data_IF_558405195191
#
_entry.id   IF_558405195191
#
_cell.length_a   1.000
_cell.length_b   1.000
_cell.length_c   1.000
_cell.angle_alpha   90.00
_cell.angle_beta   90.00
_cell.angle_gamma   90.00
#
_symmetry.space_group_name_H-M   'P 1'
#
loop_
_entity.id
_entity.type
_entity.pdbx_description
1 polymer ?
#
# COMPACT_ATOMS: atom_id res chain seq x y z
N UNK A 1 11.04 -9.08 -1.87
CA UNK A 1 11.16 -8.47 -0.13
C UNK A 1 11.40 -10.35 0.44
N UNK A 2 12.79 -10.22 0.95
CA UNK A 2 12.83 -11.28 1.59
C UNK A 2 12.54 -11.22 3.36
N UNK A 3 12.45 -12.40 3.93
CA UNK A 3 12.16 -12.45 5.13
C UNK A 3 12.83 -11.18 6.52
N UNK A 4 13.95 -11.76 6.20
CA UNK A 4 15.05 -11.14 6.59
C UNK A 4 15.06 -9.40 6.81
N UNK A 5 14.24 -8.87 5.52
CA UNK A 5 13.86 -7.11 5.56
C UNK A 5 12.99 -7.13 6.60
N UNK A 6 11.92 -7.69 6.85
CA UNK A 6 10.83 -7.77 7.85
C UNK A 6 11.16 -7.97 9.10
N UNK A 7 12.71 -8.44 9.15
CA UNK A 7 13.22 -7.85 10.86
C UNK A 7 13.13 -6.99 10.87
N UNK A 8 12.82 -6.90 13.01
CA UNK A 8 13.28 -5.48 13.87
C UNK A 8 13.98 -4.73 13.60
N UNK A 9 13.80 -3.04 13.31
CA UNK A 9 14.53 -2.21 12.66
C UNK A 9 14.81 -2.61 11.32
N UNK A 10 14.46 -3.03 10.40
CA UNK A 10 14.77 -2.80 8.76
C UNK A 10 13.44 -2.72 7.82
N UNK A 11 12.39 -3.65 9.16
CA UNK A 11 10.96 -3.70 8.11
C UNK A 11 10.64 -2.17 7.97
N UNK A 12 10.59 -0.92 8.76
CA UNK A 12 10.08 0.06 8.21
C UNK A 12 11.15 0.76 7.51
N UNK A 13 12.28 0.27 6.87
CA UNK A 13 13.26 0.88 5.74
C UNK A 13 12.58 0.33 4.71
N UNK A 14 12.53 -1.15 4.80
CA UNK A 14 11.56 -2.32 3.44
C UNK A 14 10.39 -1.69 3.21
N UNK A 15 9.28 -0.91 4.27
CA UNK A 15 8.07 -0.01 3.96
C UNK A 15 8.47 1.01 3.06
N UNK A 16 8.84 1.78 3.57
CA UNK A 16 9.66 2.93 3.22
C UNK A 16 9.83 3.16 1.81
N UNK A 17 11.02 2.03 1.08
CA UNK A 17 11.59 1.76 -0.03
C UNK A 17 10.73 1.12 -0.99
N UNK A 18 8.97 0.21 -0.31
CA UNK A 18 8.08 -0.23 -0.97
C UNK A 18 7.76 1.31 -1.58
N UNK A 19 6.83 1.80 -0.57
CA UNK A 19 6.10 2.64 -0.82
C UNK A 19 7.04 3.83 -1.83
N UNK A 20 7.97 4.41 -2.13
CA UNK A 20 9.25 5.36 -2.71
C UNK A 20 9.18 4.00 -3.91
N UNK A 21 9.26 3.02 -4.75
CA UNK A 21 9.43 2.44 -5.33
C UNK A 21 7.60 2.54 -6.48
N UNK A 22 7.05 2.19 -5.58
CA UNK A 22 5.59 2.18 -6.23
C UNK A 22 5.14 3.93 -6.73
N UNK A 23 5.35 4.64 -5.62
CA UNK A 23 5.30 5.82 -5.78
C UNK A 23 6.13 6.61 -7.16
N UNK A 24 7.42 5.58 -7.37
CA UNK A 24 8.42 6.29 -8.52
C UNK A 24 7.83 5.45 -9.93
N UNK A 25 7.32 4.28 -9.87
CA UNK A 25 6.79 3.42 -11.04
C UNK A 25 5.60 4.14 -11.63
N UNK A 26 4.87 4.85 -10.96
CA UNK A 26 3.66 5.12 -11.15
C UNK A 26 3.88 6.56 -12.23
N UNK A 27 5.52 6.66 -12.16
CA UNK A 27 5.61 8.04 -13.47
C UNK A 27 5.87 7.10 -14.94
N UNK A 28 6.24 5.91 -14.87
CA UNK A 28 6.60 5.57 -16.28
C UNK A 28 5.79 4.47 -16.77
N UNK A 29 4.79 4.38 -15.82
CA UNK A 29 3.81 3.27 -16.59
C UNK A 29 2.52 3.85 -16.72
N UNK A 30 2.69 4.87 -17.80
CA UNK A 30 1.36 4.51 -18.68
C UNK A 30 0.50 4.08 -19.53
N UNK A 31 0.96 3.16 -19.61
CA UNK A 31 0.84 1.63 -20.71
C UNK A 31 0.70 0.61 -20.06
N UNK A 32 0.53 0.16 -19.05
CA UNK A 32 0.54 -0.97 -18.44
C UNK A 32 -0.23 -1.34 -16.84
N UNK A 33 -0.79 -0.56 -16.72
CA UNK A 33 -1.13 -0.08 -15.34
C UNK A 33 -2.80 0.38 -15.68
N UNK A 34 -3.48 -0.41 -16.89
CA UNK A 34 -4.81 -0.81 -16.78
C UNK A 34 -5.86 -0.67 -16.20
N UNK A 35 -6.02 -1.02 -14.79
CA UNK A 35 -6.27 -1.36 -13.91
C UNK A 35 -6.29 -0.03 -12.49
N UNK A 36 -5.42 0.20 -12.47
CA UNK A 36 -4.89 1.23 -11.43
C UNK A 36 -3.87 2.53 -11.66
N UNK A 37 -3.54 2.66 -12.86
CA UNK A 37 -3.01 3.75 -13.51
C UNK A 37 -2.80 5.13 -12.88
N UNK A 38 -4.36 5.30 -12.81
CA UNK A 38 -4.61 7.01 -12.15
C UNK A 38 -4.68 6.61 -10.64
N UNK A 39 -4.94 5.90 -9.70
CA UNK A 39 -4.82 5.95 -8.64
C UNK A 39 -6.19 5.16 -8.68
N UNK A 40 -7.27 4.34 -8.59
CA UNK A 40 -7.88 3.60 -8.23
C UNK A 40 -8.67 4.14 -6.31
N UNK A 41 -9.75 4.93 -6.86
CA UNK A 41 -10.33 5.30 -5.47
C UNK A 41 -11.40 3.79 -5.12
N UNK A 42 -10.47 3.50 -3.73
CA UNK A 42 -10.92 2.44 -2.99
C UNK A 42 -11.56 2.83 -1.32
N UNK A 43 -12.19 1.95 -0.81
CA UNK A 43 -12.49 2.04 0.63
C UNK A 43 -11.60 0.88 0.75
N UNK A 44 -10.94 1.35 2.38
CA UNK A 44 -9.54 0.19 2.61
C UNK A 44 -10.72 -0.09 4.06
N UNK A 45 -11.32 -1.33 4.39
CA UNK A 45 -12.43 -1.55 5.58
C UNK A 45 -11.66 -2.85 6.60
N UNK A 46 -11.78 -2.62 7.51
CA UNK A 46 -10.89 -3.78 9.01
C UNK A 46 -12.22 -3.83 9.82
N UNK A 47 -12.84 -5.39 9.41
CA UNK A 47 -13.85 -5.74 9.86
C UNK A 47 -13.73 -7.59 10.38
N UNK A 48 -14.15 -7.93 11.19
CA UNK A 48 -14.05 -9.63 11.45
C UNK A 48 -12.93 -10.34 11.23
N UNK A 49 -11.81 -9.25 11.79
CA UNK A 49 -10.33 -9.78 11.35
C UNK A 49 -10.53 -9.56 10.14
N UNK A 50 -10.77 -9.19 9.00
CA UNK A 50 -9.96 -9.12 7.43
C UNK A 50 -10.25 -7.86 7.70
N UNK A 51 -8.97 -7.38 6.57
CA UNK A 51 -8.77 -6.11 6.11
C UNK A 51 -9.31 -6.43 4.53
N UNK A 52 -10.12 -5.52 3.99
CA UNK A 52 -10.77 -5.60 2.72
C UNK A 52 -10.76 -4.42 1.94
N UNK A 53 -10.61 -4.28 0.61
CA UNK A 53 -10.99 -3.39 -0.09
C UNK A 53 -11.87 -3.17 -1.11
N UNK A 54 -12.37 -2.33 -1.03
CA UNK A 54 -13.60 -2.07 -2.01
C UNK A 54 -13.87 -1.59 -2.75
N UNK A 55 -14.37 -1.33 -4.01
CA UNK A 55 -14.77 -0.01 -4.42
C UNK A 55 -15.88 0.82 -3.92
N UNK A 56 -15.74 1.59 -3.89
CA UNK A 56 -16.24 2.67 -3.62
C UNK A 56 -17.74 3.03 -3.79
N UNK A 57 -18.30 2.54 -5.55
CA UNK A 57 -19.33 3.15 -6.18
C UNK A 57 -20.48 1.84 -5.96
N UNK A 58 -19.88 0.77 -6.50
CA UNK A 58 -20.53 -0.33 -6.18
C UNK A 58 -20.87 -0.84 -5.02
N UNK A 59 -19.25 -1.04 -4.07
CA UNK A 59 -19.18 -1.93 -3.10
C UNK A 59 -18.81 -3.12 -3.32
N UNK A 60 -18.13 -3.56 -4.57
CA UNK A 60 -18.27 -4.68 -4.67
C UNK A 60 -16.46 -4.99 -4.51
N UNK A 61 -16.06 -6.33 -3.66
CA UNK A 61 -14.88 -6.79 -3.02
C UNK A 61 -14.22 -6.66 -4.03
N UNK A 62 -12.69 -5.80 -4.22
CA UNK A 62 -11.71 -6.12 -4.78
C UNK A 62 -10.38 -6.91 -3.90
N UNK A 63 -10.32 -7.21 -2.77
CA UNK A 63 -9.21 -7.70 -2.36
C UNK A 63 -9.78 -8.45 -0.73
N UNK A 64 -9.55 -9.16 -0.23
CA UNK A 64 -9.75 -9.35 1.28
C UNK A 64 -8.55 -10.27 1.75
N UNK A 65 -8.09 -10.70 3.07
CA UNK A 65 -6.83 -10.76 3.41
C UNK A 65 -7.23 -10.88 4.63
N UNK A 66 -7.12 -11.80 6.03
CA UNK A 66 -6.82 -11.58 7.35
C UNK A 66 -5.87 -11.06 7.91
N UNK A 67 -6.05 -10.31 8.81
CA UNK A 67 -4.98 -9.19 9.44
C UNK A 67 -4.06 -9.79 10.31
N UNK A 68 -4.65 -11.43 10.48
CA UNK A 68 -3.64 -11.87 11.61
C UNK A 68 -2.16 -12.78 10.29
N UNK A 69 -2.35 -12.49 8.58
CA UNK A 69 -1.63 -12.42 7.88
C UNK A 69 -0.54 -11.48 7.66
N UNK A 70 -0.90 -10.14 7.92
CA UNK A 70 -0.56 -9.26 7.92
C UNK A 70 0.81 -9.28 8.44
N UNK A 71 2.25 -9.06 7.99
CA UNK A 71 3.32 -9.61 8.45
C UNK A 71 3.86 -8.05 9.33
N UNK A 72 3.91 -6.87 7.83
CA UNK A 72 4.64 -5.79 8.40
C UNK A 72 3.55 -4.72 7.58
N UNK A 73 3.15 -3.19 8.38
CA UNK A 73 2.41 -2.49 7.53
C UNK A 73 3.32 -0.88 8.23
N UNK A 74 2.57 0.15 7.85
CA UNK A 74 3.47 1.35 7.75
C UNK A 74 2.62 2.07 7.42
N UNK A 75 3.28 3.65 7.14
CA UNK A 75 2.60 5.05 6.79
C UNK A 75 3.62 5.61 5.63
N UNK A 76 3.51 6.10 4.93
CA UNK A 76 4.18 6.93 4.16
C UNK A 76 4.25 8.22 4.75
N UNK A 77 6.01 8.70 5.44
CA UNK A 77 6.13 10.16 5.90
C UNK A 77 6.63 11.21 4.25
N UNK A 78 5.81 11.75 4.05
CA UNK A 78 6.15 12.58 2.44
C UNK A 78 5.46 13.95 3.35
N UNK A 79 6.07 14.04 4.32
CA UNK A 79 5.87 15.80 5.06
C UNK A 79 6.81 15.96 5.79
N UNK A 80 7.94 16.39 5.03
CA UNK A 80 9.50 17.05 5.53
C UNK A 80 9.34 18.23 4.97
N UNK A 81 8.90 18.76 3.85
CA UNK A 81 8.81 19.82 3.08
C UNK A 81 9.08 20.95 3.78
N UNK A 82 9.91 21.40 4.10
CA UNK A 82 10.43 22.87 4.60
C UNK A 82 9.48 23.60 5.53
N UNK A 83 9.25 23.80 6.72
CA UNK A 83 8.78 25.17 7.44
C UNK A 83 10.56 25.49 7.63
N UNK A 84 10.57 26.65 6.55
CA UNK A 84 11.87 27.83 6.61
C UNK A 84 11.29 29.37 7.04
#
# INVERSE_FOLDING_TARGET
MSEQDLCEGRSSVAVHQCIRQLSYCRRDIRDSAGVWGEGKGMLLELQDRMLTLVDPDDRSLLHSQPISSIRVWGVGRDHDSLIG
#
